data_IF_049718950171
#
_entry.id   IF_049718950171
#
_cell.length_a   1.000
_cell.length_b   1.000
_cell.length_c   1.000
_cell.angle_alpha   90.00
_cell.angle_beta   90.00
_cell.angle_gamma   90.00
#
_symmetry.space_group_name_H-M   'P 1'
#
loop_
_entity.id
_entity.type
_entity.pdbx_description
1 polymer ?
#
# COMPACT_ATOMS: atom_id res chain seq x y z
N UNK A 1 -17.38 -20.38 -43.53
CA UNK A 1 -17.83 -20.20 -42.34
C UNK A 1 -16.57 -20.76 -41.62
N UNK A 2 -15.97 -21.72 -41.59
CA UNK A 2 -14.65 -21.91 -40.29
C UNK A 2 -13.66 -21.04 -40.34
N UNK A 3 -13.11 -20.11 -41.12
CA UNK A 3 -12.21 -19.47 -40.61
C UNK A 3 -12.61 -18.08 -40.13
N UNK A 4 -13.70 -17.62 -39.82
CA UNK A 4 -14.79 -16.65 -38.92
C UNK A 4 -14.19 -16.54 -37.53
N UNK A 5 -15.05 -18.04 -37.67
CA UNK A 5 -15.07 -18.63 -36.15
C UNK A 5 -13.47 -18.76 -35.72
N UNK A 6 -12.81 -19.33 -35.89
CA UNK A 6 -11.77 -19.27 -35.46
C UNK A 6 -10.59 -17.85 -35.30
N UNK A 7 -11.17 -16.90 -36.10
CA UNK A 7 -10.49 -15.71 -35.80
C UNK A 7 -11.42 -14.94 -34.54
N UNK A 8 -12.54 -15.07 -34.56
CA UNK A 8 -12.96 -15.39 -33.21
C UNK A 8 -12.69 -15.17 -31.80
N UNK A 9 -12.23 -16.59 -32.10
CA UNK A 9 -11.75 -17.15 -30.90
C UNK A 9 -10.47 -16.77 -30.13
N UNK A 10 -9.32 -16.38 -31.41
CA UNK A 10 -8.11 -15.94 -31.10
C UNK A 10 -8.52 -14.48 -31.03
N UNK A 11 -9.18 -13.22 -31.17
CA UNK A 11 -9.73 -12.28 -30.79
C UNK A 11 -9.91 -12.47 -29.26
N UNK A 12 -11.13 -13.35 -29.19
CA UNK A 12 -11.68 -13.02 -27.35
C UNK A 12 -10.71 -13.47 -26.88
N UNK A 13 -9.83 -14.62 -27.05
CA UNK A 13 -8.59 -14.91 -26.17
C UNK A 13 -7.33 -13.68 -25.75
N UNK A 14 -7.08 -13.45 -26.95
CA UNK A 14 -6.23 -12.08 -26.73
C UNK A 14 -6.72 -10.94 -25.86
N UNK A 15 -7.92 -10.47 -25.77
CA UNK A 15 -8.54 -9.73 -25.29
C UNK A 15 -8.66 -10.04 -23.83
N UNK A 16 -8.95 -11.28 -23.49
CA UNK A 16 -8.95 -12.17 -22.43
C UNK A 16 -7.65 -12.28 -21.79
N UNK A 17 -6.76 -12.21 -21.98
CA UNK A 17 -4.99 -12.15 -21.67
C UNK A 17 -4.92 -10.76 -21.62
N UNK A 18 -5.25 -10.03 -22.17
CA UNK A 18 -4.81 -8.10 -22.46
C UNK A 18 -5.47 -7.62 -20.94
N UNK A 19 -6.60 -8.00 -21.14
CA UNK A 19 -7.83 -7.03 -19.83
C UNK A 19 -7.41 -6.77 -18.87
N UNK A 20 -6.94 -8.00 -17.79
CA UNK A 20 -6.79 -7.04 -16.66
C UNK A 20 -6.12 -6.64 -16.23
N UNK A 21 -4.54 -6.37 -17.20
CA UNK A 21 -3.27 -5.81 -17.22
C UNK A 21 -4.14 -4.13 -17.44
N UNK A 22 -4.83 -4.58 -18.98
CA UNK A 22 -5.61 -3.07 -18.91
C UNK A 22 -6.73 -2.29 -18.14
N UNK A 23 -7.72 -3.32 -17.35
CA UNK A 23 -8.26 -2.68 -16.16
C UNK A 23 -6.86 -2.10 -15.25
N UNK A 24 -5.73 -2.67 -14.76
CA UNK A 24 -4.91 -2.58 -13.88
C UNK A 24 -4.57 -0.98 -14.46
N UNK A 25 -3.72 -1.04 -15.22
CA UNK A 25 -3.17 0.11 -15.94
C UNK A 25 -4.46 1.41 -15.54
N UNK A 26 -5.58 1.59 -16.11
CA UNK A 26 -6.85 2.26 -15.94
C UNK A 26 -7.00 2.54 -14.21
N UNK A 27 -6.57 2.11 -13.53
CA UNK A 27 -7.11 2.12 -12.07
C UNK A 27 -5.95 2.62 -11.49
N UNK A 28 -4.80 2.16 -11.22
CA UNK A 28 -4.07 2.89 -11.00
C UNK A 28 -3.60 4.27 -11.29
N UNK A 29 -3.50 4.96 -12.75
CA UNK A 29 -3.19 5.43 -13.32
C UNK A 29 -4.05 6.71 -12.86
N UNK A 30 -5.46 6.43 -12.60
CA UNK A 30 -6.76 7.53 -11.82
C UNK A 30 -6.47 7.61 -10.09
N UNK A 31 -5.89 6.30 -9.56
CA UNK A 31 -5.41 6.79 -8.22
C UNK A 31 -4.06 7.54 -8.26
N UNK A 32 -3.42 7.13 -9.20
CA UNK A 32 -2.21 8.13 -8.94
C UNK A 32 -2.29 9.90 -9.34
N UNK A 33 -3.14 9.92 -10.30
CA UNK A 33 -3.47 11.32 -10.47
C UNK A 33 -4.53 12.02 -9.42
N UNK A 34 -4.99 11.81 -8.78
CA UNK A 34 -5.75 11.88 -7.25
C UNK A 34 -4.55 11.84 -5.97
N UNK A 35 -3.42 11.26 -6.70
CA UNK A 35 -2.40 11.33 -5.30
C UNK A 35 -1.74 12.72 -5.63
N UNK A 36 -1.53 12.72 -7.17
CA UNK A 36 -0.48 13.88 -7.53
C UNK A 36 -1.45 15.27 -7.10
N UNK A 37 -2.56 15.35 -7.47
CA UNK A 37 -3.32 16.32 -6.84
C UNK A 37 -3.38 16.79 -5.30
N UNK A 38 -3.49 15.61 -4.74
CA UNK A 38 -3.30 15.78 -3.28
C UNK A 38 -2.10 16.49 -2.68
N UNK A 39 -1.10 15.70 -2.88
CA UNK A 39 0.24 16.47 -2.92
C UNK A 39 0.09 17.81 -3.40
N UNK A 40 -0.55 18.31 -4.63
CA UNK A 40 -0.22 19.84 -5.01
C UNK A 40 -1.40 20.22 -4.16
N UNK A 41 -2.32 20.27 -3.42
CA UNK A 41 -3.01 20.45 -2.55
C UNK A 41 -2.92 20.95 -1.15
N UNK A 42 -2.12 19.29 -1.02
CA UNK A 42 -1.17 19.60 0.34
C UNK A 42 0.33 20.43 0.44
N UNK A 43 0.89 20.42 -0.47
CA UNK A 43 1.60 21.92 -0.07
C UNK A 43 1.30 23.37 -0.31
N UNK A 44 -0.23 23.75 -1.54
CA UNK A 44 -0.56 24.70 -1.60
C UNK A 44 -1.35 25.05 -0.29
N UNK A 45 -1.94 24.55 0.69
CA UNK A 45 -2.17 24.48 1.76
C UNK A 45 -1.71 24.30 3.22
N UNK A 46 -0.64 23.93 2.61
CA UNK A 46 0.35 23.84 3.90
C UNK A 46 1.20 24.91 4.50
N UNK A 47 0.80 25.61 5.65
CA UNK A 47 1.35 26.62 6.38
C UNK A 47 3.01 26.61 6.74
N UNK A 48 3.53 27.51 6.57
CA UNK A 48 4.95 27.18 7.53
C UNK A 48 5.12 26.59 8.56
N UNK A 49 4.58 26.37 9.80
CA UNK A 49 4.03 25.64 10.85
C UNK A 49 3.97 24.91 10.25
N UNK A 50 2.95 23.87 9.20
CA UNK A 50 2.72 22.94 9.10
C UNK A 50 4.07 21.91 8.91
N UNK A 51 4.69 22.95 7.79
CA UNK A 51 5.47 22.38 6.90
C UNK A 51 6.91 21.65 7.94
N UNK A 52 6.91 22.59 9.56
CA UNK A 52 8.03 22.13 10.54
C UNK A 52 7.65 20.62 11.08
N UNK A 53 6.56 19.96 10.95
CA UNK A 53 5.72 18.80 11.80
C UNK A 53 6.45 17.87 11.10
N UNK A 54 6.98 16.89 11.66
CA UNK A 54 7.32 15.55 10.92
C UNK A 54 6.16 14.73 10.59
N UNK A 55 4.60 14.80 10.51
CA UNK A 55 3.56 14.03 10.15
C UNK A 55 3.32 14.93 8.27
N UNK A 56 3.78 16.28 8.09
CA UNK A 56 4.02 16.81 7.07
C UNK A 56 4.94 15.64 5.68
N UNK A 57 6.21 16.00 6.26
CA UNK A 57 7.45 15.10 5.99
C UNK A 57 6.83 13.85 5.59
N UNK A 58 6.40 13.01 6.32
CA UNK A 58 5.92 11.20 6.33
C UNK A 58 4.68 11.24 5.16
N UNK A 59 3.85 12.15 5.19
CA UNK A 59 2.91 12.34 4.25
C UNK A 59 2.94 12.80 2.60
N UNK A 60 4.44 13.47 2.61
CA UNK A 60 4.95 14.02 0.75
C UNK A 60 5.27 12.38 1.03
N UNK A 61 6.34 11.94 1.91
CA UNK A 61 6.85 10.93 1.47
C UNK A 61 6.05 9.67 0.86
N UNK A 62 4.93 9.42 1.82
CA UNK A 62 4.32 8.42 1.83
C UNK A 62 3.22 8.47 0.25
N UNK A 63 3.25 9.81 -0.13
CA UNK A 63 2.30 9.76 -1.49
C UNK A 63 3.73 9.90 -2.65
N UNK A 64 5.11 10.15 -2.72
CA UNK A 64 6.20 9.89 -3.50
C UNK A 64 5.90 8.25 -3.89
N UNK A 65 6.24 7.54 -2.71
CA UNK A 65 6.13 5.93 -2.46
C UNK A 65 5.37 5.38 -3.74
N UNK A 66 4.05 6.09 -3.15
CA UNK A 66 2.62 5.61 -4.01
C UNK A 66 2.40 5.79 -5.28
N UNK A 67 3.20 6.85 -5.77
CA UNK A 67 3.44 7.47 -7.07
C UNK A 67 4.64 6.55 -7.73
N UNK A 68 5.46 5.99 -7.34
CA UNK A 68 6.92 5.17 -7.34
C UNK A 68 6.21 3.93 -7.87
N UNK A 69 5.19 3.22 -7.14
CA UNK A 69 4.51 1.87 -7.47
C UNK A 69 3.89 2.53 -8.18
N UNK A 70 2.91 3.49 -8.32
CA UNK A 70 2.21 3.39 -9.81
C UNK A 70 2.81 3.65 -10.71
N UNK A 71 4.36 4.28 -11.21
CA UNK A 71 5.17 4.41 -12.16
C UNK A 71 5.79 3.01 -12.50
N UNK A 72 5.64 2.08 -11.57
CA UNK A 72 6.48 0.83 -11.46
C UNK A 72 5.32 -0.39 -12.03
N UNK A 73 4.51 -0.42 -11.60
CA UNK A 73 2.85 -1.11 -11.81
C UNK A 73 2.64 -0.28 -12.91
N UNK A 74 2.78 0.58 -13.77
CA UNK A 74 2.01 1.29 -14.92
C UNK A 74 3.40 0.56 -16.01
N UNK A 75 4.53 0.87 -16.22
CA UNK A 75 5.50 -0.18 -16.43
C UNK A 75 5.20 -1.40 -16.55
N UNK A 76 5.43 -2.17 -15.81
CA UNK A 76 4.89 -3.92 -15.89
C UNK A 76 3.30 -4.11 -16.69
N UNK A 77 2.58 -2.91 -16.23
CA UNK A 77 1.33 -3.64 -16.67
C UNK A 77 1.20 -3.03 -18.40
N UNK A 78 1.66 -1.87 -18.69
CA UNK A 78 1.72 -1.38 -19.93
C UNK A 78 2.77 -2.17 -21.04
N UNK A 79 3.98 -2.56 -20.28
CA UNK A 79 4.50 -3.44 -21.24
C UNK A 79 4.03 -5.09 -21.36
N UNK A 80 3.19 -5.64 -20.86
CA UNK A 80 1.89 -6.41 -20.80
C UNK A 80 1.04 -6.40 -21.95
N UNK A 81 0.78 -5.62 -22.39
CA UNK A 81 -0.46 -4.90 -23.11
C UNK A 81 0.21 -4.26 -24.37
N UNK A 82 1.06 -3.67 -24.75
CA UNK A 82 1.85 -3.14 -25.60
C UNK A 82 3.00 -4.34 -25.97
N UNK A 83 3.34 -5.13 -25.58
CA UNK A 83 4.75 -6.23 -25.97
C UNK A 83 4.63 -7.71 -25.37
N UNK A 84 3.15 -7.88 -25.34
CA UNK A 84 2.58 -9.41 -24.28
C UNK A 84 4.15 -10.40 -24.79
N UNK A 85 4.77 -10.49 -25.20
CA UNK A 85 6.24 -11.68 -25.92
C UNK A 85 7.77 -11.08 -25.30
N UNK A 86 7.58 -9.53 -24.69
CA UNK A 86 8.69 -9.07 -24.51
C UNK A 86 8.34 -8.68 -22.85
N UNK A 87 8.70 -9.72 -22.12
CA UNK A 87 8.66 -9.41 -20.08
C UNK A 87 9.31 -7.96 -20.03
N UNK A 88 9.19 -7.21 -19.17
CA UNK A 88 10.32 -6.63 -18.05
C UNK A 88 11.28 -7.41 -17.45
N UNK A 89 11.98 -6.65 -17.16
CA UNK A 89 13.04 -7.64 -16.51
C UNK A 89 12.61 -7.93 -15.52
N UNK A 90 13.42 -8.80 -14.75
CA UNK A 90 13.16 -9.16 -13.28
C UNK A 90 13.17 -8.49 -12.32
N UNK A 91 14.43 -8.09 -12.20
CA UNK A 91 14.36 -6.90 -11.33
C UNK A 91 13.53 -5.70 -11.03
N UNK A 92 12.45 -5.02 -12.44
CA UNK A 92 11.61 -4.41 -12.20
C UNK A 92 10.56 -4.83 -11.68
N UNK A 93 10.42 -6.20 -12.14
CA UNK A 93 9.04 -6.99 -11.37
C UNK A 93 9.19 -6.84 -10.25
N UNK A 94 10.47 -7.30 -9.21
CA UNK A 94 11.08 -7.52 -8.01
C UNK A 94 10.65 -6.09 -7.40
N UNK A 95 11.33 -4.89 -7.92
CA UNK A 95 11.13 -4.04 -7.78
C UNK A 95 9.81 -3.21 -7.42
N UNK A 96 8.79 -3.78 -7.88
CA UNK A 96 7.14 -3.53 -8.00
C UNK A 96 6.40 -3.88 -7.26
N UNK A 97 6.30 -5.25 -7.13
CA UNK A 97 6.30 -6.12 -6.03
C UNK A 97 6.68 -5.47 -4.13
N UNK A 98 7.92 -5.36 -4.37
CA UNK A 98 8.51 -4.75 -3.19
C UNK A 98 7.34 -3.32 -2.88
N UNK A 99 7.82 -2.44 -3.56
CA UNK A 99 7.27 -1.41 -3.59
C UNK A 99 5.66 -1.13 -3.49
N UNK A 100 4.84 -2.82 -3.79
CA UNK A 100 3.28 -3.12 -3.75
C UNK A 100 3.15 -3.32 -2.05
N UNK A 101 4.24 -4.13 -1.51
CA UNK A 101 4.00 -4.80 -0.41
C UNK A 101 4.30 -3.86 1.13
N UNK A 102 5.78 -2.97 0.91
CA UNK A 102 6.60 -2.05 1.80
C UNK A 102 6.03 -1.12 2.10
N UNK A 103 5.43 0.38 1.54
CA UNK A 103 4.98 1.48 1.87
C UNK A 103 3.28 1.19 2.86
N UNK A 104 2.70 -0.02 3.15
CA UNK A 104 2.00 0.07 3.85
C UNK A 104 2.41 0.35 5.34
N UNK A 105 3.30 -0.01 5.09
CA UNK A 105 4.23 0.10 6.83
C UNK A 105 4.27 1.02 7.24
N UNK A 106 4.75 2.10 6.19
CA UNK A 106 5.12 3.24 6.26
C UNK A 106 3.89 4.13 6.66
N UNK A 107 2.48 3.42 5.77
CA UNK A 107 1.20 4.49 5.84
C UNK A 107 1.06 4.99 7.47
N UNK A 108 1.04 2.94 7.95
CA UNK A 108 0.71 2.99 9.22
C UNK A 108 0.94 3.39 10.35
N UNK A 109 2.64 4.16 9.98
CA UNK A 109 3.23 4.35 10.91
C UNK A 109 2.81 6.02 10.71
N UNK A 110 2.51 6.62 9.94
CA UNK A 110 1.80 8.12 10.05
C UNK A 110 0.94 7.89 10.96
N UNK A 111 -0.20 7.16 10.69
CA UNK A 111 -1.73 7.00 11.98
C UNK A 111 -1.11 7.10 13.05
N UNK A 112 0.30 6.18 13.61
CA UNK A 112 0.86 6.42 14.62
C UNK A 112 1.30 7.38 15.55
N UNK A 113 2.02 8.32 14.55
CA UNK A 113 2.50 9.33 14.65
C UNK A 113 1.83 10.73 15.08
N UNK A 114 0.28 10.44 14.50
CA UNK A 114 -0.84 11.18 14.66
C UNK A 114 -1.35 10.99 15.92
N UNK A 115 -1.54 9.46 16.52
CA UNK A 115 -1.97 9.16 17.76
C UNK A 115 -1.08 9.58 18.61
N UNK A 116 0.46 9.81 18.23
CA UNK A 116 1.45 10.40 19.21
C UNK A 116 1.06 12.57 19.75
N UNK A 117 0.46 12.90 18.38
CA UNK A 117 0.55 14.10 18.94
C UNK A 117 -0.72 14.77 19.52
N UNK A 118 -1.85 13.79 19.60
CA UNK A 118 -2.75 13.61 20.40
C UNK A 118 -2.23 13.12 21.97
N UNK A 119 -1.59 11.80 22.13
CA UNK A 119 -1.18 11.85 23.65
C UNK A 119 0.71 11.59 23.53
N UNK A 120 0.46 13.48 23.94
CA UNK A 120 1.80 14.36 24.42
C UNK A 120 2.43 13.11 25.85
N UNK A 121 3.94 13.12 24.93
CA UNK A 121 4.58 11.76 26.12
C UNK A 121 4.92 12.84 27.12
N UNK A 122 4.98 14.30 27.13
CA UNK A 122 5.30 14.96 28.20
C UNK A 122 3.87 15.17 29.26
N UNK A 123 2.75 14.82 29.10
CA UNK A 123 1.72 14.59 29.65
C UNK A 123 0.93 13.12 30.43
N UNK A 124 1.40 11.84 29.30
CA UNK A 124 0.67 11.02 29.70
C UNK A 124 1.52 9.99 30.48
N UNK A 125 1.36 9.28 31.68
CA UNK A 125 2.57 8.12 32.00
C UNK A 125 2.91 7.56 31.40
N UNK A 126 4.45 7.22 31.38
CA UNK A 126 5.06 6.12 30.62
C UNK A 126 4.31 5.02 30.20
N UNK A 127 4.06 4.37 31.68
CA UNK A 127 3.61 3.12 31.30
C UNK A 127 2.58 2.92 30.38
N UNK A 128 1.39 3.66 30.44
CA UNK A 128 0.21 3.77 29.75
C UNK A 128 0.16 4.31 28.40
N UNK A 129 1.73 4.78 27.89
CA UNK A 129 2.24 5.33 26.88
C UNK A 129 2.40 3.88 26.14
N UNK A 130 3.43 3.14 26.76
CA UNK A 130 4.04 1.76 26.33
C UNK A 130 2.99 0.55 26.41
N UNK A 131 2.10 0.60 26.83
CA UNK A 131 1.07 -0.64 26.72
C UNK A 131 0.13 0.17 25.87
N UNK A 132 0.15 1.23 25.38
CA UNK A 132 -1.08 1.59 24.35
C UNK A 132 0.18 1.41 23.02
N UNK A 133 1.06 1.41 22.78
CA UNK A 133 2.06 1.41 21.33
C UNK A 133 2.73 -0.46 21.68
N UNK A 134 2.70 -0.70 22.76
CA UNK A 134 3.80 -1.75 22.72
C UNK A 134 2.37 -3.16 21.73
N UNK A 135 1.21 -2.95 21.32
CA UNK A 135 0.46 -3.63 20.43
C UNK A 135 1.06 -3.58 18.81
N UNK A 136 0.75 -2.02 18.52
CA UNK A 136 1.36 -1.67 17.12
C UNK A 136 2.60 -1.94 16.67
N UNK A 137 3.82 -1.90 17.88
CA UNK A 137 4.92 -2.09 17.52
C UNK A 137 5.00 -4.19 17.18
N UNK A 138 4.52 -4.30 17.96
CA UNK A 138 4.73 -5.84 17.95
C UNK A 138 4.29 -6.35 16.40
N UNK A 139 2.89 -6.05 16.51
CA UNK A 139 2.61 -5.55 14.77
C UNK A 139 3.30 -5.49 13.64
N UNK A 140 4.16 -4.27 13.85
CA UNK A 140 5.05 -3.50 12.56
C UNK A 140 6.54 -4.52 12.42
N UNK A 141 6.33 -4.86 13.80
CA UNK A 141 7.78 -5.87 13.73
C UNK A 141 7.35 -7.56 12.66
N UNK A 142 6.22 -7.81 13.80
CA UNK A 142 5.69 -8.87 13.01
C UNK A 142 5.70 -9.32 11.16
N UNK A 143 4.95 -7.47 10.93
CA UNK A 143 5.20 -7.11 9.61
C UNK A 143 6.59 -7.29 8.49
N UNK A 144 7.10 -7.20 9.31
CA UNK A 144 8.73 -7.04 8.99
C UNK A 144 9.28 -8.24 8.28
N UNK A 145 8.85 -8.70 9.52
CA UNK A 145 9.29 -10.66 9.48
C UNK A 145 8.96 -11.26 7.93
N UNK A 146 7.30 -10.84 8.14
CA UNK A 146 6.30 -11.54 7.03
C UNK A 146 6.26 -11.39 5.62
N UNK A 147 6.96 -9.54 5.28
CA UNK A 147 7.45 -9.43 4.19
C UNK A 147 8.21 -10.07 3.81
N UNK A 148 9.71 -10.24 4.88
CA UNK A 148 10.68 -10.52 4.58
C UNK A 148 10.78 -11.93 3.96
N UNK A 149 9.95 -12.62 4.58
CA UNK A 149 9.87 -13.92 3.94
C UNK A 149 9.06 -14.61 2.56
N UNK A 150 8.26 -13.43 2.30
CA UNK A 150 7.24 -13.01 1.19
C UNK A 150 8.20 -13.27 0.21
N UNK A 151 8.79 -12.07 0.48
CA UNK A 151 10.47 -11.61 -0.87
C UNK A 151 10.98 -12.65 -0.76
N UNK A 152 11.54 -13.18 0.42
CA UNK A 152 12.65 -13.92 -0.10
C UNK A 152 12.46 -15.47 -0.89
N UNK A 153 11.03 -15.80 -0.25
CA UNK A 153 10.55 -16.60 -0.95
C UNK A 153 10.03 -16.29 -2.53
N UNK A 154 10.02 -15.52 -3.27
CA UNK A 154 9.16 -14.85 -4.06
C UNK A 154 10.72 -14.07 -5.36
N UNK A 155 11.80 -14.40 -4.65
CA UNK A 155 13.12 -14.43 -5.18
C UNK A 155 14.00 -15.37 -5.34
N UNK A 156 13.65 -16.58 -4.50
CA UNK A 156 13.89 -17.60 -4.82
C UNK A 156 13.45 -18.69 -5.38
N UNK A 157 11.93 -18.26 -5.46
CA UNK A 157 11.46 -19.59 -6.35
C UNK A 157 11.02 -19.15 -7.88
N UNK A 158 12.39 -18.39 -8.29
CA UNK A 158 11.78 -17.51 -9.70
C UNK A 158 12.93 -17.28 -10.67
N UNK A 159 13.09 -18.38 -11.57
CA UNK A 159 14.18 -18.72 -12.61
C UNK A 159 13.93 -17.66 -13.58
N UNK A 160 12.97 -17.09 -13.97
CA UNK A 160 12.87 -16.27 -15.20
C UNK A 160 11.36 -15.14 -14.68
N UNK A 161 11.36 -14.34 -15.42
CA UNK A 161 10.13 -12.94 -15.61
C UNK A 161 8.97 -13.90 -15.34
N UNK A 162 8.81 -14.90 -16.42
CA UNK A 162 7.63 -15.34 -16.55
C UNK A 162 6.68 -16.25 -15.52
N UNK A 163 7.99 -16.85 -14.98
CA UNK A 163 7.99 -17.64 -13.57
C UNK A 163 7.03 -16.63 -12.46
N UNK A 164 7.46 -15.63 -12.45
CA UNK A 164 7.31 -14.65 -11.22
C UNK A 164 5.78 -13.83 -11.39
N UNK A 165 5.42 -13.74 -12.40
CA UNK A 165 4.19 -13.58 -13.34
C UNK A 165 3.26 -14.34 -12.91
N UNK A 166 3.59 -15.80 -13.69
CA UNK A 166 2.63 -17.08 -13.20
C UNK A 166 2.93 -16.87 -11.91
N UNK A 167 3.54 -17.15 -11.21
CA UNK A 167 3.58 -17.49 -9.61
C UNK A 167 2.66 -16.20 -8.63
N UNK A 168 2.63 -15.22 -9.02
CA UNK A 168 1.99 -14.17 -8.23
C UNK A 168 0.68 -14.57 -8.94
N UNK A 169 0.26 -13.85 -9.90
CA UNK A 169 -1.13 -14.51 -10.24
C UNK A 169 -1.90 -15.51 -9.85
N UNK A 170 -0.97 -16.89 -9.76
CA UNK A 170 -1.63 -17.72 -9.05
C UNK A 170 -1.86 -17.64 -7.45
N UNK A 171 -0.44 -17.12 -6.54
CA UNK A 171 -0.65 -17.47 -5.09
C UNK A 171 -0.95 -16.17 -4.66
N UNK A 172 -0.94 -15.22 -5.14
CA UNK A 172 -1.05 -13.69 -4.42
C UNK A 172 -1.97 -13.82 -3.77
N UNK A 173 -3.61 -14.30 -3.95
CA UNK A 173 -4.55 -13.96 -3.06
C UNK A 173 -4.73 -14.93 -1.92
N UNK A 174 -3.89 -16.01 -2.65
CA UNK A 174 -3.95 -17.55 -1.91
C UNK A 174 -2.52 -17.59 -1.27
N UNK A 175 -1.73 -16.81 -0.74
CA UNK A 175 -0.42 -16.93 -0.09
C UNK A 175 -0.42 -16.56 1.53
N UNK A 176 -0.10 -17.54 2.03
CA UNK A 176 -0.55 -16.91 3.79
C UNK A 176 -0.07 -16.21 4.50
N UNK A 177 1.05 -16.17 3.70
CA UNK A 177 2.40 -14.42 4.47
C UNK A 177 1.37 -13.52 3.61
N UNK A 178 0.81 -13.37 2.61
CA UNK A 178 0.32 -11.96 2.45
C UNK A 178 -1.24 -11.34 2.91
N UNK A 179 -1.99 -13.02 3.01
CA UNK A 179 -3.00 -12.83 4.14
C UNK A 179 -2.86 -12.47 5.33
N UNK A 180 -1.61 -13.22 5.92
CA UNK A 180 -1.29 -12.62 7.06
C UNK A 180 -1.17 -11.14 7.37
N UNK A 181 -0.04 -10.62 6.28
CA UNK A 181 0.24 -9.15 6.02
C UNK A 181 -0.91 -7.83 6.43
N UNK A 182 -1.96 -8.30 5.31
CA UNK A 182 -2.90 -7.60 4.97
C UNK A 182 -3.97 -7.92 6.53
N UNK A 183 -4.19 -9.21 7.09
CA UNK A 183 -4.86 -9.09 7.97
C UNK A 183 -4.33 -8.57 9.70
N UNK A 184 -3.09 -8.57 9.64
CA UNK A 184 -1.83 -7.54 10.41
C UNK A 184 -2.49 -5.95 10.26
N UNK A 185 -2.43 -5.53 8.93
CA UNK A 185 -2.30 -4.05 8.66
C UNK A 185 -3.84 -3.32 8.56
N UNK A 186 -4.76 -4.90 8.67
CA UNK A 186 -6.49 -4.13 9.21
C UNK A 186 -6.12 -4.36 11.13
N UNK A 187 -6.09 -5.18 11.25
CA UNK A 187 -5.97 -4.67 13.16
C UNK A 187 -4.96 -3.95 13.60
N UNK A 188 -3.55 -3.27 13.11
CA UNK A 188 -3.03 -2.10 13.37
C UNK A 188 -4.06 -1.28 13.09
N UNK A 189 -4.78 -0.78 12.22
CA UNK A 189 -5.48 0.50 11.54
C UNK A 189 -6.71 0.86 12.32
N UNK A 190 -7.30 -0.76 12.40
CA UNK A 190 -8.77 -0.55 13.26
C UNK A 190 -8.32 -0.16 14.98
N UNK A 191 -7.32 -1.14 15.19
CA UNK A 191 -6.80 -0.38 16.65
C UNK A 191 -6.46 1.12 16.57
N UNK A 192 -5.36 1.75 15.73
CA UNK A 192 -5.44 3.36 15.90
C UNK A 192 -6.76 3.66 15.47
N UNK A 193 -7.83 3.39 14.23
CA UNK A 193 -8.80 4.50 14.66
C UNK A 193 -9.47 4.22 15.70
N UNK A 194 -10.12 3.10 16.13
CA UNK A 194 -10.77 2.75 17.48
C UNK A 194 -10.11 3.40 18.39
N UNK A 195 -8.89 3.36 18.77
CA UNK A 195 -8.04 4.31 20.05
C UNK A 195 -8.52 5.82 19.79
N UNK A 196 -8.18 6.44 18.12
CA UNK A 196 -8.55 7.79 18.16
C UNK A 196 -9.84 8.23 18.06
N UNK A 197 -11.05 7.74 18.14
CA UNK A 197 -12.26 7.72 17.74
C UNK A 197 -12.67 8.46 19.17
N UNK A 198 -12.27 6.88 20.13
CA UNK A 198 -13.01 6.56 21.30
C UNK A 198 -12.05 7.98 22.51
N UNK A 199 -10.93 8.26 21.89
CA UNK A 199 -10.26 9.19 22.95
C UNK A 199 -11.41 10.89 22.58
N UNK A 200 -11.49 11.24 20.59
CA UNK A 200 -12.16 11.83 20.59
C UNK A 200 -13.56 12.30 21.16
N UNK A 201 -14.25 11.16 21.19
CA UNK A 201 -15.82 10.75 21.93
C UNK A 201 -15.32 11.41 23.32
N UNK A 202 -14.41 11.02 24.45
CA UNK A 202 -14.21 11.46 25.56
C UNK A 202 -14.06 13.51 25.21
N UNK A 203 -12.61 13.53 24.84
CA UNK A 203 -12.66 15.27 24.74
C UNK A 203 -14.28 16.03 24.33
N UNK A 204 -14.80 15.90 23.31
CA UNK A 204 -16.45 15.98 22.84
C UNK A 204 -17.32 15.74 24.18
N UNK A 205 -17.26 14.59 24.87
CA UNK A 205 -18.44 14.78 26.04
C UNK A 205 -17.82 15.42 27.59
N UNK A 206 -16.62 15.85 27.29
CA UNK A 206 -16.00 16.70 28.50
C UNK A 206 -16.94 18.27 28.25
N UNK A 207 -16.44 18.34 27.03
CA UNK A 207 -16.56 19.50 26.55
C UNK A 207 -18.41 20.12 26.92
N UNK A 208 -18.88 19.28 26.51
CA UNK A 208 -20.51 19.26 26.34
C UNK A 208 -20.67 19.18 27.81
N UNK A 209 -20.22 18.65 29.01
CA UNK A 209 -20.38 19.17 30.32
C UNK A 209 -20.13 20.28 31.18
N UNK A 210 -19.10 21.11 30.45
CA UNK A 210 -18.47 22.47 31.01
C UNK A 210 -19.09 23.57 30.02
N UNK A 211 -19.80 23.72 29.44
CA UNK A 211 -20.55 24.20 28.71
C UNK A 211 -22.12 24.53 28.61
#
# INVERSE_FOLDING_TARGET
MSQAASSEIVITAFIGAIRPSFDYVVVLTTLSSCLLTLLVVLFAFSTKESRRRLVFHLNVLAICLTLILGIFSGITSGQAVLDPFHQVSKNVYIATIVFAVFPPLFYDSILLFRLFALYPPAITPKITLLKIFAFPFCIKCARIVVISLVLNHFVQSATSTAALVQNATATWFRNPYLIAEWSMQIADNLYSVTFFLYKLHIHASTFKRVA
#
